data_IF_840854596252
#
_entry.id   IF_840854596252
#
_cell.length_a   1.000
_cell.length_b   1.000
_cell.length_c   1.000
_cell.angle_alpha   90.00
_cell.angle_beta   90.00
_cell.angle_gamma   90.00
#
_symmetry.space_group_name_H-M   'P 1'
#
loop_
_entity.id
_entity.type
_entity.pdbx_description
1 polymer ?
#
# COMPACT_ATOMS: atom_id res chain seq x y z
N UNK A 1 -0.42 -13.97 26.29
CA UNK A 1 -0.71 -12.54 25.34
C UNK A 1 -0.81 -13.15 23.78
N UNK A 2 -1.51 -12.61 22.85
CA UNK A 2 -1.88 -13.26 21.66
C UNK A 2 -0.84 -12.56 20.77
N UNK A 3 -0.05 -13.30 19.69
CA UNK A 3 0.52 -12.85 18.99
C UNK A 3 -0.36 -13.47 17.71
N UNK A 4 0.21 -12.20 16.98
CA UNK A 4 0.01 -12.37 15.32
C UNK A 4 1.21 -12.16 13.97
N UNK A 5 1.08 -12.85 13.33
CA UNK A 5 1.92 -12.76 12.00
C UNK A 5 1.46 -12.42 11.11
N UNK A 6 2.23 -11.40 10.48
CA UNK A 6 1.67 -11.28 8.70
C UNK A 6 3.57 -10.90 8.13
N UNK A 7 2.91 -12.13 7.18
CA UNK A 7 4.53 -11.54 6.62
C UNK A 7 3.84 -11.82 4.97
N UNK A 8 5.27 -11.51 4.20
CA UNK A 8 5.06 -11.03 2.37
C UNK A 8 6.33 -12.08 2.27
N UNK A 9 5.78 -13.14 1.46
CA UNK A 9 6.87 -14.03 0.68
C UNK A 9 7.28 -13.69 -0.97
N UNK A 10 8.56 -13.13 -1.34
CA UNK A 10 8.82 -12.29 -2.52
C UNK A 10 9.72 -13.69 -3.13
N UNK A 11 9.08 -13.90 -4.02
CA UNK A 11 10.07 -14.81 -5.40
C UNK A 11 10.46 -13.90 -6.06
N UNK A 12 11.88 -13.47 -6.62
CA UNK A 12 12.52 -13.06 -7.22
C UNK A 12 13.38 -13.55 -8.35
N UNK A 13 13.34 -13.31 -9.52
CA UNK A 13 14.63 -13.73 -11.04
C UNK A 13 15.69 -13.55 -10.65
N UNK A 14 16.61 -13.95 -11.29
CA UNK A 14 18.06 -14.13 -11.31
C UNK A 14 18.40 -12.68 -11.89
N UNK A 15 17.37 -11.50 -12.00
CA UNK A 15 17.84 -10.14 -12.26
C UNK A 15 17.26 -9.61 -10.46
N UNK A 16 17.11 -9.92 -9.72
CA UNK A 16 16.56 -9.70 -8.45
C UNK A 16 15.33 -9.30 -8.46
N UNK A 17 14.18 -9.27 -9.43
CA UNK A 17 12.90 -8.72 -9.88
C UNK A 17 11.59 -9.40 -9.57
N UNK A 18 11.13 -8.93 -8.46
CA UNK A 18 9.68 -9.54 -8.19
C UNK A 18 8.89 -10.27 -9.03
N UNK A 19 9.06 -11.91 -9.29
CA UNK A 19 8.15 -12.28 -10.02
C UNK A 19 6.51 -12.83 -9.32
N UNK A 20 6.94 -13.51 -8.26
CA UNK A 20 5.86 -13.43 -7.71
C UNK A 20 5.51 -12.88 -5.98
N UNK A 21 4.61 -12.31 -5.66
CA UNK A 21 4.35 -12.08 -4.09
C UNK A 21 2.98 -12.86 -3.85
N UNK A 22 3.47 -13.57 -2.41
CA UNK A 22 2.26 -13.84 -1.74
C UNK A 22 2.40 -13.20 -0.19
N UNK A 23 1.02 -12.91 0.53
CA UNK A 23 1.02 -12.92 1.90
C UNK A 23 0.04 -13.09 2.42
N UNK A 24 0.19 -13.42 4.17
CA UNK A 24 -0.16 -14.05 5.18
C UNK A 24 -0.67 -13.20 5.75
N UNK A 25 -1.64 -13.31 6.77
CA UNK A 25 -2.53 -12.89 7.42
C UNK A 25 -3.60 -13.28 8.23
N UNK A 26 -3.04 -14.21 8.95
CA UNK A 26 -4.51 -15.69 9.90
C UNK A 26 -4.98 -15.19 10.44
N UNK A 27 -5.24 -13.87 11.23
CA UNK A 27 -6.26 -13.49 12.34
C UNK A 27 -7.21 -12.45 11.64
N UNK A 28 -6.37 -12.31 10.35
CA UNK A 28 -7.60 -11.37 9.36
C UNK A 28 -8.21 -12.72 8.44
N UNK A 29 -8.39 -13.63 8.29
CA UNK A 29 -8.47 -14.67 7.11
C UNK A 29 -8.26 -14.62 6.07
N UNK A 30 -6.59 -14.41 5.88
CA UNK A 30 -5.70 -14.03 4.81
C UNK A 30 -5.03 -15.70 4.59
N UNK A 31 -4.48 -16.66 4.18
CA UNK A 31 -3.93 -17.13 4.05
C UNK A 31 -3.00 -17.25 2.36
N UNK A 32 -2.10 -17.57 2.69
CA UNK A 32 -1.48 -17.51 1.21
C UNK A 32 -1.66 -16.86 -0.28
N UNK A 33 -2.37 -15.92 0.30
CA UNK A 33 -3.11 -14.74 -0.81
C UNK A 33 -2.11 -14.41 -2.09
N UNK A 34 -1.79 -14.34 -2.80
CA UNK A 34 -1.32 -13.76 -3.87
C UNK A 34 -1.53 -12.01 -4.19
N UNK A 35 -0.44 -11.49 -4.64
CA UNK A 35 -1.14 -10.20 -4.79
C UNK A 35 0.57 -9.46 -6.13
N UNK A 36 0.12 -8.81 -6.36
CA UNK A 36 0.93 -8.10 -7.82
C UNK A 36 1.53 -6.78 -7.30
N UNK A 37 1.08 -6.16 -6.21
CA UNK A 37 1.83 -5.21 -5.06
C UNK A 37 1.35 -5.19 -3.61
N UNK A 38 2.95 -4.71 -3.16
CA UNK A 38 2.67 -4.29 -2.11
C UNK A 38 3.24 -2.99 -1.56
N UNK A 39 2.70 -1.91 -0.64
CA UNK A 39 3.02 -1.12 0.33
C UNK A 39 3.03 -1.01 1.62
N UNK A 40 4.20 -1.26 2.14
CA UNK A 40 4.83 -1.28 3.38
C UNK A 40 5.42 -0.24 4.08
N UNK A 41 4.76 0.45 5.24
CA UNK A 41 5.48 1.88 5.99
C UNK A 41 5.16 1.34 7.53
N UNK A 42 6.81 1.36 7.93
CA UNK A 42 6.90 1.65 9.17
C UNK A 42 7.46 2.43 10.05
N UNK A 43 6.84 2.91 11.42
CA UNK A 43 7.59 3.91 11.69
C UNK A 43 8.75 3.53 12.48
N UNK A 44 9.72 4.63 12.78
CA UNK A 44 10.91 4.26 13.00
C UNK A 44 10.79 5.63 13.74
N UNK A 45 10.84 5.93 15.16
CA UNK A 45 10.90 6.57 16.25
C UNK A 45 12.19 7.54 16.69
N UNK A 46 13.22 6.82 16.28
CA UNK A 46 14.47 7.24 16.51
C UNK A 46 14.73 8.49 15.22
N UNK A 47 14.41 8.14 13.88
CA UNK A 47 14.99 9.38 13.13
C UNK A 47 13.44 10.02 12.74
N UNK A 48 12.66 9.39 12.90
CA UNK A 48 11.15 9.93 13.15
C UNK A 48 10.96 9.87 12.00
N UNK A 49 11.14 9.09 10.84
CA UNK A 49 10.60 8.46 9.60
C UNK A 49 9.82 7.90 9.29
N UNK A 50 8.99 8.07 8.27
CA UNK A 50 8.60 6.08 7.23
C UNK A 50 9.05 5.67 6.92
N UNK A 51 10.04 4.31 7.33
CA UNK A 51 10.76 3.02 6.42
C UNK A 51 9.79 2.74 5.50
N UNK A 52 9.73 2.14 4.72
CA UNK A 52 8.94 2.08 3.67
C UNK A 52 9.67 0.68 2.77
N UNK A 53 8.71 0.33 2.50
CA UNK A 53 8.96 -1.07 1.46
C UNK A 53 8.04 -0.93 -0.20
N UNK A 54 8.09 -0.61 -1.64
CA UNK A 54 7.33 -0.73 -2.00
C UNK A 54 7.90 -1.83 -3.36
N UNK A 55 6.58 -2.90 -3.50
CA UNK A 55 7.37 -3.82 -4.29
C UNK A 55 6.18 -4.03 -5.55
N UNK A 56 6.37 -4.84 -6.69
CA UNK A 56 5.40 -4.67 -7.51
C UNK A 56 5.84 -5.99 -8.54
N UNK A 57 5.36 -6.76 -8.78
CA UNK A 57 5.32 -7.91 -9.16
C UNK A 57 5.58 -7.51 -10.67
N UNK A 58 6.45 -8.18 -11.56
CA UNK A 58 7.11 -7.76 -13.15
C UNK A 58 5.89 -7.64 -13.68
N UNK A 59 5.26 -8.52 -13.91
CA UNK A 59 3.96 -8.01 -14.52
C UNK A 59 2.48 -7.45 -14.65
N UNK A 60 2.61 -6.79 -13.39
CA UNK A 60 1.72 -5.62 -13.07
C UNK A 60 1.58 -4.86 -13.95
N UNK A 61 0.23 -4.07 -14.70
CA UNK A 61 0.13 -3.37 -15.75
C UNK A 61 0.59 -2.24 -14.90
N UNK A 62 1.18 -1.01 -16.18
CA UNK A 62 1.35 -0.19 -15.41
C UNK A 62 0.20 1.11 -14.72
N UNK A 63 -1.17 0.79 -15.93
CA UNK A 63 -2.48 1.53 -15.44
C UNK A 63 -2.85 1.16 -14.05
N UNK A 64 -2.70 -0.73 -13.46
CA UNK A 64 -3.56 -1.17 -12.46
C UNK A 64 -2.18 -0.15 -11.26
N UNK A 65 -0.63 -0.17 -11.65
CA UNK A 65 0.09 0.46 -10.66
C UNK A 65 -0.82 2.09 -10.05
N UNK A 66 -0.61 2.99 -11.31
CA UNK A 66 -1.84 4.12 -11.08
C UNK A 66 -2.87 3.75 -10.59
N UNK A 67 -3.79 3.12 -10.39
CA UNK A 67 -4.96 2.96 -9.80
C UNK A 67 -5.01 2.44 -8.43
N UNK A 68 -3.76 1.44 -8.13
CA UNK A 68 -3.11 1.10 -6.25
C UNK A 68 -3.08 2.44 -6.02
N UNK A 69 -1.73 3.31 -6.56
CA UNK A 69 -1.38 4.48 -5.73
C UNK A 69 -2.72 5.50 -5.95
N UNK A 70 -3.46 5.41 -6.80
CA UNK A 70 -4.56 6.31 -5.84
C UNK A 70 -5.75 5.79 -4.96
N UNK A 71 -5.50 4.34 -4.98
CA UNK A 71 -6.74 3.66 -3.61
C UNK A 71 -6.02 3.85 -2.65
N UNK A 72 -4.69 4.14 -2.72
CA UNK A 72 -3.73 4.32 -1.06
C UNK A 72 -4.01 5.98 -1.05
N UNK A 73 -4.17 6.14 -1.73
CA UNK A 73 -4.10 8.24 -2.07
C UNK A 73 -5.76 8.45 -0.84
N UNK A 74 -6.29 7.45 -1.14
CA UNK A 74 -7.80 7.95 -0.50
C UNK A 74 -8.05 7.28 0.65
N UNK A 75 -7.20 5.99 0.96
CA UNK A 75 -7.26 5.22 2.29
C UNK A 75 -6.13 5.94 3.10
N UNK A 76 -5.47 6.93 2.55
CA UNK A 76 -4.56 7.45 3.30
C UNK A 76 -5.64 8.85 3.90
N UNK A 77 -6.54 9.40 3.53
CA UNK A 77 -7.05 10.20 3.77
C UNK A 77 -8.19 10.29 4.61
N UNK A 78 -8.76 8.51 4.43
CA UNK A 78 -9.48 7.91 5.65
C UNK A 78 -8.88 7.67 6.62
N UNK A 79 -7.65 7.07 6.79
CA UNK A 79 -6.91 7.22 7.60
C UNK A 79 -6.38 7.83 8.91
N UNK A 80 -6.02 8.85 7.61
CA UNK A 80 -5.85 10.64 8.59
C UNK A 80 -7.18 11.22 9.64
N UNK A 81 -7.88 10.84 8.81
CA UNK A 81 -9.09 11.80 9.37
C UNK A 81 -9.55 11.00 10.84
N UNK A 82 -9.46 9.72 10.56
CA UNK A 82 -9.72 8.62 11.85
C UNK A 82 -8.42 8.79 13.22
N UNK A 83 -7.62 9.20 12.60
CA UNK A 83 -6.00 9.32 13.45
C UNK A 83 -6.15 10.71 14.35
N UNK A 84 -6.63 12.03 13.79
CA UNK A 84 -6.68 12.79 14.29
C UNK A 84 -7.93 13.55 13.99
N UNK A 85 -9.41 13.50 13.90
CA UNK A 85 -10.12 14.06 13.51
C UNK A 85 -10.36 15.50 13.48
N UNK A 86 -9.39 15.93 12.16
CA UNK A 86 -9.40 17.10 11.20
C UNK A 86 -9.88 16.45 9.80
N UNK A 87 -10.72 16.80 10.05
CA UNK A 87 -11.76 16.90 8.58
C UNK A 87 -11.38 17.21 7.91
N UNK A 88 -11.15 18.74 7.42
CA UNK A 88 -11.23 19.70 6.74
C UNK A 88 -9.61 19.33 5.85
N UNK A 89 -8.84 18.87 6.78
CA UNK A 89 -7.83 17.81 5.84
C UNK A 89 -7.79 16.78 5.13
N UNK A 90 -8.61 15.83 5.64
CA UNK A 90 -9.32 14.56 5.30
C UNK A 90 -9.93 15.09 3.73
N UNK A 91 -10.40 15.77 3.92
CA UNK A 91 -11.51 16.13 2.44
C UNK A 91 -10.38 16.70 1.62
N UNK A 92 -9.72 17.43 1.66
CA UNK A 92 -8.32 17.79 1.29
C UNK A 92 -7.26 16.90 0.22
N UNK A 93 -7.04 15.72 1.38
CA UNK A 93 -6.64 14.43 0.81
C UNK A 93 -7.40 14.08 0.15
N UNK A 94 -8.55 13.76 -0.12
CA UNK A 94 -9.45 13.11 -0.98
C UNK A 94 -9.37 13.84 -2.58
N UNK A 95 -9.87 15.15 -2.03
CA UNK A 95 -9.40 15.95 -3.71
C UNK A 95 -8.06 15.95 -4.02
N UNK A 96 -7.18 15.76 -3.35
CA UNK A 96 -5.83 15.57 -4.16
C UNK A 96 -5.78 14.24 -4.93
N UNK A 97 -6.24 12.73 -4.32
CA UNK A 97 -6.44 11.55 -5.04
C UNK A 97 -7.13 11.15 -6.59
N UNK A 98 -8.73 12.69 -6.13
CA UNK A 98 -9.26 12.69 -7.18
C UNK A 98 -8.44 13.54 -8.28
N UNK A 99 -7.73 14.41 -8.57
CA UNK A 99 -7.03 15.17 -8.94
C UNK A 99 -5.98 14.16 -9.66
N UNK A 100 -5.15 13.54 -8.72
CA UNK A 100 -4.14 12.33 -9.21
C UNK A 100 -4.70 12.14 -10.27
N UNK A 101 -6.18 10.96 -10.27
CA UNK A 101 -6.59 10.16 -11.02
C UNK A 101 -6.69 11.09 -12.52
N UNK A 102 -7.37 11.73 -12.43
CA UNK A 102 -7.14 12.92 -13.64
C UNK A 102 -5.63 13.08 -14.37
N UNK A 103 -4.95 13.47 -13.55
CA UNK A 103 -3.78 13.88 -13.97
C UNK A 103 -2.77 12.63 -14.63
N UNK A 104 -3.26 11.34 -13.66
CA UNK A 104 -2.12 10.04 -14.12
C UNK A 104 -3.37 9.37 -15.40
N UNK A 105 -4.30 9.66 -15.84
CA UNK A 105 -5.12 9.44 -16.72
C UNK A 105 -5.71 8.50 -16.88
N UNK A 106 -6.55 8.10 -15.06
CA UNK A 106 -7.48 7.01 -14.96
C UNK A 106 -8.86 7.22 -14.54
N UNK A 107 -9.11 8.19 -15.17
CA UNK A 107 -10.11 8.92 -14.96
C UNK A 107 -10.76 9.37 -16.11
#
# INVERSE_FOLDING_TARGET
MKKSQISIDIELDENHIPEKLTWNAPDGGVENQETKAVMLSVWDDKTREALRIDLWAKDMPLDHMKIFIHQIYLSLASTYERATGEEDVADWMERLADEFAVRAAIK
#
